data_IF_451310436688
#
_entry.id   IF_451310436688
#
_cell.length_a   1.000
_cell.length_b   1.000
_cell.length_c   1.000
_cell.angle_alpha   90.00
_cell.angle_beta   90.00
_cell.angle_gamma   90.00
#
_symmetry.space_group_name_H-M   'P 1'
#
loop_
_entity.id
_entity.type
_entity.pdbx_description
1 polymer ?
#
# COMPACT_ATOMS: atom_id res chain seq x y z
N UNK A 1 16.47 3.96 -0.87
CA UNK A 1 15.87 5.49 0.49
C UNK A 1 14.76 4.90 0.40
N UNK A 2 14.28 4.81 1.80
CA UNK A 2 13.02 4.58 2.01
C UNK A 2 11.91 5.73 1.73
N UNK A 3 10.64 4.97 1.76
CA UNK A 3 9.61 6.42 1.92
C UNK A 3 9.55 6.64 3.39
N UNK A 4 9.44 8.38 3.52
CA UNK A 4 8.87 8.35 5.16
C UNK A 4 7.27 7.81 5.79
N UNK A 5 7.39 7.34 6.35
CA UNK A 5 6.21 7.48 7.24
C UNK A 5 6.25 7.17 8.43
N UNK A 6 4.53 7.78 9.36
CA UNK A 6 4.61 7.93 10.14
C UNK A 6 5.08 6.30 10.95
N UNK A 7 5.69 6.39 12.10
CA UNK A 7 5.62 4.88 13.12
C UNK A 7 4.43 4.58 13.46
N UNK A 8 3.68 3.28 13.11
CA UNK A 8 3.09 2.60 13.83
C UNK A 8 3.34 1.91 14.82
N UNK A 9 2.79 2.31 16.00
CA UNK A 9 3.02 2.07 17.50
C UNK A 9 2.09 0.53 17.48
N UNK A 10 0.66 0.32 17.40
CA UNK A 10 -0.27 -0.44 17.16
C UNK A 10 -1.57 0.02 16.17
N UNK A 11 -2.12 -1.25 16.09
CA UNK A 11 -2.73 -1.70 15.06
C UNK A 11 -3.53 -2.48 15.78
N UNK A 12 -4.92 -3.15 15.21
CA UNK A 12 -6.18 -4.09 15.21
C UNK A 12 -6.83 -3.90 13.48
N UNK A 13 -6.84 -4.88 13.07
CA UNK A 13 -7.82 -5.58 11.75
C UNK A 13 -9.29 -5.88 11.96
N UNK A 14 -9.83 -6.06 13.59
CA UNK A 14 -11.23 -6.52 14.19
C UNK A 14 -11.52 -5.74 14.96
N UNK A 15 -12.39 -5.47 14.97
CA UNK A 15 -13.23 -4.46 15.86
C UNK A 15 -13.25 -5.41 18.02
N UNK A 16 -13.13 -7.16 17.90
CA UNK A 16 -12.67 -7.95 18.53
C UNK A 16 -11.30 -7.47 19.61
N UNK A 17 -11.18 -6.20 20.11
CA UNK A 17 -10.20 -5.88 20.91
C UNK A 17 -10.89 -4.69 21.81
N UNK A 18 -9.90 -4.48 23.03
CA UNK A 18 -10.37 -3.84 23.94
C UNK A 18 -11.05 -2.15 23.47
N UNK A 19 -10.64 -1.74 22.79
CA UNK A 19 -11.45 -0.58 21.76
C UNK A 19 -12.86 -0.47 21.43
N UNK A 20 -12.97 -2.24 20.32
CA UNK A 20 -14.12 -2.16 20.35
C UNK A 20 -14.30 -1.79 18.68
N UNK A 21 -13.49 -1.53 18.19
CA UNK A 21 -13.00 -1.28 16.75
C UNK A 21 -12.02 -1.27 16.01
N UNK A 22 -11.82 -1.01 14.63
CA UNK A 22 -10.42 -1.32 14.34
C UNK A 22 -10.51 -0.15 14.75
N UNK A 23 -8.54 -0.13 14.74
CA UNK A 23 -7.82 1.06 14.73
C UNK A 23 -6.17 0.88 14.19
N UNK A 24 -5.90 2.17 13.80
CA UNK A 24 -4.23 2.11 13.69
C UNK A 24 -3.69 3.38 14.53
N UNK A 25 -2.62 3.05 15.54
CA UNK A 25 -2.21 3.92 16.47
C UNK A 25 -0.72 4.44 15.66
N UNK A 26 -0.67 5.40 15.65
CA UNK A 26 0.72 5.66 14.89
C UNK A 26 1.23 7.59 15.56
N UNK A 27 2.34 7.46 14.85
CA UNK A 27 3.35 8.72 15.32
C UNK A 27 1.95 9.74 14.68
N UNK A 28 2.31 10.93 15.76
CA UNK A 28 1.75 12.47 15.18
C UNK A 28 2.97 13.01 14.49
N UNK A 29 3.08 13.19 13.01
CA UNK A 29 4.33 13.98 12.92
C UNK A 29 3.93 15.17 12.69
N UNK A 30 4.92 15.97 13.26
CA UNK A 30 5.02 17.52 13.63
C UNK A 30 5.21 17.78 11.71
N UNK A 31 4.54 19.32 11.67
CA UNK A 31 4.70 19.66 10.52
C UNK A 31 3.77 20.20 9.49
N UNK A 32 3.21 20.88 8.95
CA UNK A 32 2.06 21.93 8.24
C UNK A 32 1.94 21.03 6.80
N UNK A 33 0.72 20.96 6.67
CA UNK A 33 0.13 20.38 5.17
C UNK A 33 0.28 20.80 4.33
N UNK A 34 1.28 20.30 3.54
CA UNK A 34 1.91 21.16 1.95
C UNK A 34 0.68 22.01 1.14
N UNK A 35 -0.50 21.44 1.00
CA UNK A 35 -1.30 22.18 0.48
C UNK A 35 -1.35 23.60 0.94
N UNK A 36 -1.86 23.48 2.46
CA UNK A 36 -1.80 25.25 2.84
C UNK A 36 -0.48 25.81 2.89
N UNK A 37 0.81 25.36 2.14
CA UNK A 37 1.39 26.50 2.16
C UNK A 37 2.22 26.50 0.69
N UNK A 38 1.18 25.76 -0.40
CA UNK A 38 2.18 25.41 -1.41
C UNK A 38 2.28 26.90 -2.61
N UNK A 39 0.90 27.38 -2.57
CA UNK A 39 0.78 28.77 -3.02
C UNK A 39 2.17 29.87 -2.67
N UNK A 40 2.25 29.79 -1.24
CA UNK A 40 3.09 31.10 -0.65
C UNK A 40 4.60 30.35 -0.78
N UNK A 41 5.14 29.15 -1.30
CA UNK A 41 6.30 28.55 -1.56
C UNK A 41 7.01 29.14 -2.80
N UNK A 42 8.31 29.99 -2.66
CA UNK A 42 9.29 30.24 -4.20
C UNK A 42 9.25 28.92 -4.61
N UNK A 43 9.70 29.10 -6.09
CA UNK A 43 9.81 28.53 -7.32
C UNK A 43 10.99 27.83 -6.96
N UNK A 44 11.97 27.43 -6.43
CA UNK A 44 12.82 27.37 -5.98
C UNK A 44 12.62 25.56 -4.72
N UNK A 45 12.16 26.33 -3.93
CA UNK A 45 11.03 25.20 -2.67
C UNK A 45 10.44 24.12 -3.20
N UNK A 46 9.48 24.88 -4.24
CA UNK A 46 8.19 23.69 -4.61
C UNK A 46 9.56 22.78 -5.83
N UNK A 47 10.64 23.23 -6.60
CA UNK A 47 10.78 22.46 -7.41
C UNK A 47 11.74 21.54 -6.02
N UNK A 48 12.68 22.07 -5.09
CA UNK A 48 12.81 20.80 -4.06
C UNK A 48 12.24 19.85 -3.55
N UNK A 49 10.85 20.31 -3.40
CA UNK A 49 9.83 19.34 -3.16
C UNK A 49 8.98 18.45 -4.06
N UNK A 50 9.27 18.92 -5.29
CA UNK A 50 8.82 18.04 -6.58
C UNK A 50 9.79 16.87 -7.35
N UNK A 51 11.30 17.10 -6.73
CA UNK A 51 12.49 16.55 -7.18
C UNK A 51 11.90 15.25 -6.27
N UNK A 52 11.77 15.28 -4.74
CA UNK A 52 11.97 14.48 -3.96
C UNK A 52 10.47 13.44 -4.01
N UNK A 53 9.55 14.12 -3.99
CA UNK A 53 8.45 13.16 -4.93
C UNK A 53 8.41 12.44 -5.95
N UNK A 54 9.70 12.65 -6.85
CA UNK A 54 9.66 12.02 -8.00
C UNK A 54 10.86 10.97 -7.68
N UNK A 55 11.72 11.43 -6.55
CA UNK A 55 12.62 10.17 -6.36
C UNK A 55 11.73 8.96 -5.92
N UNK A 56 10.81 9.32 -4.96
CA UNK A 56 10.13 8.24 -4.41
C UNK A 56 8.99 7.67 -5.16
N UNK A 57 8.69 8.05 -6.00
CA UNK A 57 7.83 7.53 -7.25
C UNK A 57 8.74 6.49 -8.12
N UNK A 58 9.68 7.39 -8.70
CA UNK A 58 11.05 6.24 -9.07
C UNK A 58 10.84 5.00 -8.40
N UNK A 59 11.01 4.83 -7.46
CA UNK A 59 11.67 3.35 -6.18
C UNK A 59 10.09 3.08 -6.22
N UNK A 60 9.04 2.78 -6.11
CA UNK A 60 8.08 2.62 -6.18
C UNK A 60 7.54 2.31 -7.84
N UNK A 61 7.42 2.90 -8.72
CA UNK A 61 7.68 2.09 -10.00
C UNK A 61 9.02 0.75 -10.15
N UNK A 62 10.08 1.16 -9.54
CA UNK A 62 10.89 0.03 -10.23
C UNK A 62 10.65 -1.21 -9.24
N UNK A 63 9.67 -1.16 -8.22
CA UNK A 63 9.23 -2.52 -7.95
C UNK A 63 8.52 -3.43 -8.26
N UNK A 64 8.33 -4.50 -8.70
CA UNK A 64 7.65 -5.24 -9.77
C UNK A 64 7.02 -6.34 -8.47
N UNK A 65 5.87 -6.19 -8.52
CA UNK A 65 5.34 -7.32 -7.91
C UNK A 65 4.55 -8.55 -8.39
N UNK A 66 4.76 -9.91 -8.57
CA UNK A 66 4.39 -11.35 -9.57
C UNK A 66 2.68 -10.74 -9.80
N UNK A 67 1.76 -10.45 -8.35
CA UNK A 67 0.62 -10.31 -8.78
C UNK A 67 0.21 -9.19 -8.72
N UNK A 68 -1.29 -8.61 -8.83
CA UNK A 68 -2.12 -7.94 -8.98
C UNK A 68 -3.15 -8.24 -7.35
N UNK A 69 -2.94 -7.59 -6.76
CA UNK A 69 -4.48 -7.34 -5.94
C UNK A 69 -4.09 -6.90 -4.69
N UNK A 70 -4.61 -6.59 -3.40
CA UNK A 70 -3.93 -6.08 -1.82
C UNK A 70 -3.60 -6.57 -1.11
N UNK A 71 -2.29 -5.79 -0.75
CA UNK A 71 -2.03 -6.90 0.61
C UNK A 71 -2.30 -7.24 1.55
N UNK A 72 -2.21 -8.35 2.11
CA UNK A 72 -2.26 -9.03 3.55
C UNK A 72 -1.45 -9.64 4.29
N UNK A 73 -1.57 -9.89 5.51
CA UNK A 73 -0.63 -10.60 5.90
C UNK A 73 -0.97 -12.07 5.76
N UNK A 74 0.19 -12.79 5.82
CA UNK A 74 -0.04 -14.48 4.83
C UNK A 74 -1.34 -15.24 6.23
N UNK A 75 -1.38 -14.78 7.27
CA UNK A 75 -2.02 -15.50 8.79
C UNK A 75 -3.68 -15.06 8.21
N UNK A 76 -3.93 -13.93 7.57
CA UNK A 76 -5.39 -13.61 7.51
C UNK A 76 -6.18 -14.12 6.74
N UNK A 77 -5.29 -14.11 5.69
CA UNK A 77 -5.81 -15.32 4.59
C UNK A 77 -6.49 -16.26 4.78
N UNK A 78 -7.98 -17.05 4.90
CA UNK A 78 -8.43 -18.45 4.94
C UNK A 78 -7.79 -19.76 3.99
N UNK A 79 -6.92 -19.05 3.31
CA UNK A 79 -6.68 -20.37 2.22
C UNK A 79 -5.05 -19.96 2.46
N UNK A 80 -4.23 -21.08 1.70
CA UNK A 80 -2.98 -21.55 2.04
C UNK A 80 -2.37 -20.47 0.65
N UNK A 81 -2.25 -19.14 1.30
CA UNK A 81 -1.72 -18.06 -0.13
C UNK A 81 -0.07 -18.11 0.00
N UNK A 82 0.36 -18.43 -1.35
CA UNK A 82 1.34 -18.39 -1.79
C UNK A 82 2.42 -16.78 -0.97
N UNK A 83 3.87 -16.86 -0.39
CA UNK A 83 4.48 -15.41 0.14
C UNK A 83 4.37 -14.68 -1.30
N UNK A 84 4.48 -13.37 -0.59
CA UNK A 84 5.11 -12.45 -1.37
C UNK A 84 6.30 -12.14 -1.66
N UNK A 85 6.04 -12.29 -3.84
CA UNK A 85 7.48 -12.10 -4.37
C UNK A 85 7.25 -10.88 -5.43
N UNK A 86 8.53 -10.31 -5.33
CA UNK A 86 8.67 -8.86 -5.79
C UNK A 86 10.65 -8.66 -6.00
N UNK A 87 9.96 -7.95 -7.17
CA UNK A 87 11.67 -7.40 -7.61
C UNK A 87 11.55 -5.92 -7.13
N UNK A 88 12.85 -5.72 -6.46
CA UNK A 88 13.31 -4.48 -5.25
C UNK A 88 13.72 -3.34 -6.87
N UNK A 89 14.16 -2.02 -6.20
CA UNK A 89 14.22 -0.98 -7.18
C UNK A 89 15.68 -1.34 -7.55
N UNK A 90 16.75 -2.49 -6.99
CA UNK A 90 18.09 -2.77 -7.46
C UNK A 90 17.55 -3.85 -8.31
N UNK A 91 16.67 -4.32 -9.10
CA UNK A 91 16.70 -5.75 -9.79
C UNK A 91 16.79 -6.88 -9.11
N UNK A 92 16.52 -7.33 -7.53
CA UNK A 92 16.88 -8.41 -6.78
C UNK A 92 15.28 -8.99 -6.64
N UNK A 93 14.91 -10.32 -6.60
CA UNK A 93 14.15 -11.04 -6.01
C UNK A 93 14.17 -11.07 -4.73
N UNK A 94 13.22 -10.67 -4.14
CA UNK A 94 12.58 -10.49 -2.39
C UNK A 94 11.34 -11.47 -2.30
N UNK A 95 11.64 -12.87 -1.32
CA UNK A 95 10.52 -13.42 -1.07
C UNK A 95 9.90 -12.88 0.51
N UNK A 96 8.99 -12.36 0.71
CA UNK A 96 8.66 -12.06 1.95
C UNK A 96 7.57 -13.67 2.64
N UNK A 97 8.05 -14.19 4.02
CA UNK A 97 7.05 -14.94 3.91
C UNK A 97 5.76 -14.88 4.95
N UNK A 98 6.22 -12.84 5.41
CA UNK A 98 4.73 -12.72 6.32
C UNK A 98 3.83 -11.84 5.42
N UNK A 99 3.85 -11.62 4.52
CA UNK A 99 2.90 -11.19 3.62
C UNK A 99 2.13 -12.06 2.09
N UNK A 100 1.23 -12.10 1.87
CA UNK A 100 0.93 -12.48 0.25
C UNK A 100 0.00 -11.54 -0.07
N UNK A 101 -0.26 -11.34 -1.77
CA UNK A 101 -1.27 -10.76 -2.28
C UNK A 101 -2.38 -11.57 -2.35
N UNK A 102 -3.34 -10.80 -1.93
CA UNK A 102 -5.19 -11.46 -1.79
C UNK A 102 -5.89 -10.74 -2.50
N UNK A 103 -7.61 -11.02 -2.61
CA UNK A 103 -8.38 -10.37 -3.47
C UNK A 103 -8.36 -8.61 -3.06
N UNK A 104 -8.50 -7.85 -4.46
CA UNK A 104 -8.47 -6.67 -3.80
C UNK A 104 -9.32 -5.69 -3.17
N UNK A 105 -9.05 -5.41 -2.41
CA UNK A 105 -10.22 -3.80 -1.24
C UNK A 105 -10.45 -2.76 -1.95
N UNK A 106 -9.84 -2.62 -3.60
CA UNK A 106 -10.30 -1.16 -3.85
C UNK A 106 -11.35 -1.50 -4.24
N UNK A 107 -12.16 0.88 -3.83
CA UNK A 107 -13.23 1.17 -4.20
C UNK A 107 -14.15 0.77 -5.19
N UNK A 108 -13.00 0.50 -5.92
CA UNK A 108 -13.99 0.06 -7.60
C UNK A 108 -14.61 -1.31 -7.26
N UNK A 109 -13.88 -2.10 -6.48
CA UNK A 109 -14.35 -3.66 -6.62
C UNK A 109 -15.25 -4.11 -5.36
N UNK A 110 -15.55 -3.26 -4.60
CA UNK A 110 -15.97 -3.13 -3.01
C UNK A 110 -17.44 -1.97 -3.00
N UNK A 111 -17.28 -0.79 -3.35
CA UNK A 111 -17.76 0.12 -3.24
C UNK A 111 -20.05 -0.12 -3.77
N UNK A 112 -20.48 0.70 -3.49
CA UNK A 112 -22.05 0.28 -4.18
C UNK A 112 -22.76 -0.78 -4.14
N UNK A 113 -22.04 -1.68 -3.11
CA UNK A 113 -22.80 -2.91 -3.00
C UNK A 113 -22.24 -4.17 -3.70
N UNK A 114 -20.84 -3.68 -4.06
CA UNK A 114 -19.90 -4.53 -5.18
C UNK A 114 -19.57 -5.72 -4.09
N UNK A 115 -19.12 -5.13 -2.87
CA UNK A 115 -18.71 -6.23 -2.32
C UNK A 115 -19.55 -7.61 -1.52
N UNK A 116 -20.90 -7.67 -2.28
CA UNK A 116 -21.87 -8.90 -2.21
C UNK A 116 -21.78 -9.61 -2.76
N UNK A 117 -21.17 -8.99 -4.21
CA UNK A 117 -21.25 -9.19 -5.08
C UNK A 117 -19.98 -10.68 -5.51
N UNK A 118 -20.57 -11.81 -6.29
CA UNK A 118 -19.83 -12.62 -6.65
C UNK A 118 -18.94 -12.66 -8.01
N UNK A 119 -17.41 -11.95 -7.96
CA UNK A 119 -16.85 -11.92 -8.67
C UNK A 119 -15.46 -11.99 -8.27
N UNK A 120 -14.17 -12.58 -9.00
CA UNK A 120 -13.13 -12.50 -9.16
C UNK A 120 -11.96 -11.59 -8.51
N UNK A 121 -11.98 -11.19 -7.47
CA UNK A 121 -11.07 -10.04 -7.26
C UNK A 121 -9.95 -10.46 -7.11
N UNK A 122 -9.33 -11.05 -7.65
CA UNK A 122 -7.81 -11.01 -7.76
C UNK A 122 -7.20 -12.22 -6.39
N UNK A 123 -6.50 -12.77 -6.41
CA UNK A 123 -5.01 -12.14 -7.14
C UNK A 123 -5.01 -12.57 -8.36
N UNK A 124 -4.58 -11.65 -9.22
CA UNK A 124 -4.32 -11.91 -11.00
C UNK A 124 -2.74 -11.80 -11.06
N UNK A 125 -2.24 -13.00 -12.20
CA UNK A 125 -1.11 -12.98 -12.48
C UNK A 125 -0.55 -11.18 -13.30
N UNK A 126 0.41 -10.76 -13.25
CA UNK A 126 0.34 -9.42 -13.37
C UNK A 126 0.36 -9.71 -15.52
N UNK A 127 0.89 -10.75 -15.52
CA UNK A 127 0.42 -11.24 -17.23
C UNK A 127 -0.69 -11.26 -17.89
N UNK A 128 -1.82 -11.79 -16.86
CA UNK A 128 -2.73 -11.34 -17.75
C UNK A 128 -3.55 -10.47 -17.39
N UNK A 129 -3.10 -8.91 -17.42
CA UNK A 129 -3.77 -7.93 -17.51
C UNK A 129 -3.39 -7.31 -19.06
N UNK A 130 -3.47 -7.71 -19.92
CA UNK A 130 -2.87 -7.94 -21.38
C UNK A 130 -3.15 -8.03 -22.42
N UNK A 131 -4.42 -9.29 -21.98
CA UNK A 131 -5.07 -9.87 -23.06
C UNK A 131 -6.26 -9.26 -22.98
#
# INVERSE_FOLDING_TARGET
MATPVPEVFSWSSTADNAVGAEYILMENVQGVQLSKLWDQLDVEVKMKVLRKITSYQENWVRTCFSHYGSLYYKRDLAYSAPSIEYTDNKGMAIVNQRFSIGPSVSRQNNDDGRVEMDFDRGPCKCCDLHN
#
